data_IF_286142159979
#
_entry.id   IF_286142159979
#
_cell.length_a   1.000
_cell.length_b   1.000
_cell.length_c   1.000
_cell.angle_alpha   90.00
_cell.angle_beta   90.00
_cell.angle_gamma   90.00
#
_symmetry.space_group_name_H-M   'P 1'
#
loop_
_entity.id
_entity.type
_entity.pdbx_description
1 polymer ?
#
# COMPACT_ATOMS: atom_id res chain seq x y z
N UNK A 1 -38.22 -19.56 -12.66
CA UNK A 1 -36.84 -19.87 -11.23
C UNK A 1 -35.67 -19.20 -12.05
N UNK A 2 -35.45 -19.59 -13.22
CA UNK A 2 -34.03 -19.41 -14.08
C UNK A 2 -33.28 -17.85 -13.28
N UNK A 3 -34.17 -16.93 -13.96
CA UNK A 3 -33.88 -15.26 -14.20
C UNK A 3 -33.68 -15.04 -12.59
N UNK A 4 -34.06 -15.81 -11.82
CA UNK A 4 -33.65 -14.89 -10.39
C UNK A 4 -32.04 -16.01 -9.90
N UNK A 5 -32.15 -16.82 -10.02
CA UNK A 5 -30.08 -17.31 -9.79
C UNK A 5 -29.26 -16.72 -11.06
N UNK A 6 -29.77 -15.98 -12.53
CA UNK A 6 -28.68 -15.37 -13.37
C UNK A 6 -28.58 -13.81 -12.95
N UNK A 7 -29.06 -13.10 -11.90
CA UNK A 7 -29.52 -12.14 -11.81
C UNK A 7 -28.78 -12.38 -10.48
N UNK A 8 -28.70 -13.01 -9.52
CA UNK A 8 -27.67 -13.66 -8.10
C UNK A 8 -26.19 -13.92 -8.74
N UNK A 9 -26.20 -14.32 -9.54
CA UNK A 9 -25.13 -14.75 -10.42
C UNK A 9 -24.09 -13.48 -10.94
N UNK A 10 -24.95 -12.64 -11.58
CA UNK A 10 -24.40 -11.54 -12.05
C UNK A 10 -23.68 -10.47 -11.11
N UNK A 11 -24.56 -10.50 -9.82
CA UNK A 11 -24.63 -9.71 -8.66
C UNK A 11 -22.84 -10.15 -7.63
N UNK A 12 -23.28 -11.64 -7.52
CA UNK A 12 -22.00 -12.09 -6.61
C UNK A 12 -20.70 -12.08 -7.93
N UNK A 13 -20.76 -12.28 -9.12
CA UNK A 13 -19.88 -11.83 -9.78
C UNK A 13 -19.10 -10.48 -10.01
N UNK A 14 -20.20 -9.47 -9.80
CA UNK A 14 -19.36 -8.50 -9.98
C UNK A 14 -18.92 -7.79 -8.17
N UNK A 15 -19.35 -8.24 -7.51
CA UNK A 15 -19.41 -8.12 -6.03
C UNK A 15 -17.89 -8.88 -5.65
N UNK A 16 -17.25 -9.91 -6.39
CA UNK A 16 -16.35 -10.68 -6.16
C UNK A 16 -14.97 -9.71 -7.19
N UNK A 17 -15.20 -8.98 -8.15
CA UNK A 17 -14.79 -8.43 -8.93
C UNK A 17 -14.50 -6.91 -8.40
N UNK A 18 -15.09 -6.32 -8.02
CA UNK A 18 -15.18 -5.11 -6.99
C UNK A 18 -14.01 -5.81 -5.80
N UNK A 19 -14.38 -6.89 -5.23
CA UNK A 19 -13.26 -7.03 -3.79
C UNK A 19 -11.83 -6.93 -4.77
N UNK A 20 -11.72 -8.05 -6.07
CA UNK A 20 -10.53 -8.16 -6.07
C UNK A 20 -9.53 -6.63 -6.56
N UNK A 21 -10.39 -6.17 -7.24
CA UNK A 21 -10.29 -4.65 -7.29
C UNK A 21 -9.29 -3.66 -6.22
N UNK A 22 -10.16 -3.76 -4.84
CA UNK A 22 -9.42 -3.13 -4.19
C UNK A 22 -8.56 -3.72 -3.12
N UNK A 23 -7.78 -4.87 -3.57
CA UNK A 23 -6.88 -5.74 -3.35
C UNK A 23 -5.46 -5.12 -3.97
N UNK A 24 -5.79 -4.93 -5.39
CA UNK A 24 -4.61 -4.62 -5.70
C UNK A 24 -4.10 -3.22 -5.89
N UNK A 25 -4.85 -2.28 -5.05
CA UNK A 25 -4.44 -0.76 -4.32
C UNK A 25 -3.24 -0.99 -3.20
N UNK A 26 -3.48 -1.56 -2.45
CA UNK A 26 -3.32 -1.67 -1.57
C UNK A 26 -1.57 -2.55 -1.23
N UNK A 27 -0.78 -2.82 -2.82
CA UNK A 27 0.28 -3.67 -2.59
C UNK A 27 1.10 -3.04 -3.37
N UNK A 28 1.18 -1.61 -3.87
CA UNK A 28 1.62 -0.22 -4.11
C UNK A 28 2.47 -0.17 -2.88
N UNK A 29 3.79 -0.88 -2.99
CA UNK A 29 4.61 -0.26 -1.78
C UNK A 29 5.20 1.20 -2.24
N UNK A 30 4.35 2.32 -1.69
CA UNK A 30 4.25 3.83 -1.74
C UNK A 30 4.66 4.44 -0.71
N UNK A 31 5.68 3.88 0.17
CA UNK A 31 6.40 4.47 1.27
C UNK A 31 7.73 2.97 1.63
N UNK A 32 8.74 4.16 1.74
CA UNK A 32 9.94 3.04 2.19
C UNK A 32 10.38 3.77 3.80
N UNK A 33 10.40 2.92 4.38
CA UNK A 33 11.05 3.74 6.16
C UNK A 33 12.49 2.33 6.26
N UNK A 34 13.34 2.95 7.45
CA UNK A 34 14.14 1.87 8.04
C UNK A 34 14.34 1.77 9.07
N UNK A 35 14.47 0.58 9.18
CA UNK A 35 14.50 -0.37 10.83
C UNK A 35 15.48 0.26 11.61
N UNK A 36 16.18 1.20 10.83
CA UNK A 36 17.66 2.16 11.66
C UNK A 36 17.70 3.66 11.89
N UNK A 37 16.08 3.66 11.16
CA UNK A 37 15.64 5.40 11.59
C UNK A 37 14.06 5.57 11.54
N UNK A 38 13.64 6.99 12.23
CA UNK A 38 12.20 6.59 12.13
C UNK A 38 11.81 7.97 11.05
N UNK A 39 12.88 7.53 9.86
CA UNK A 39 12.20 8.48 8.20
C UNK A 39 11.70 7.23 7.55
N UNK A 40 10.29 8.09 6.34
CA UNK A 40 9.83 7.55 5.54
C UNK A 40 10.23 8.46 4.32
N UNK A 41 10.49 7.19 3.29
CA UNK A 41 10.34 7.86 2.08
C UNK A 41 9.45 7.36 0.50
N UNK A 42 9.18 8.20 -0.14
CA UNK A 42 9.13 7.62 -1.43
C UNK A 42 10.16 6.97 -1.77
N UNK A 43 9.34 5.76 -3.22
CA UNK A 43 10.65 5.11 -3.45
C UNK A 43 11.99 5.85 -4.60
N UNK A 44 11.69 6.52 -4.65
CA UNK A 44 12.50 7.80 -5.73
C UNK A 44 13.34 8.13 -4.95
N UNK A 45 13.13 8.62 -3.55
CA UNK A 45 13.91 9.19 -3.22
C UNK A 45 15.85 9.11 -2.54
N UNK A 46 15.81 9.68 -2.95
CA UNK A 46 17.94 9.42 -2.50
C UNK A 46 18.53 8.73 -1.78
N UNK A 47 17.31 9.15 -0.83
CA UNK A 47 18.06 8.34 0.42
C UNK A 47 17.71 6.67 0.81
N UNK A 48 16.71 6.45 -0.13
CA UNK A 48 16.54 4.77 0.16
C UNK A 48 17.78 4.02 -1.10
N UNK A 49 18.00 4.65 -2.24
CA UNK A 49 19.53 4.39 -1.70
C UNK A 49 20.80 3.88 -0.52
N UNK A 50 20.31 4.41 0.26
CA UNK A 50 21.56 4.20 1.22
C UNK A 50 20.97 3.59 2.29
N UNK A 51 19.47 2.91 2.54
CA UNK A 51 18.96 2.44 3.20
C UNK A 51 19.27 0.46 2.93
N UNK A 52 20.27 0.12 3.62
CA UNK A 52 20.52 -1.38 3.51
C UNK A 52 19.07 -1.86 3.37
N UNK A 53 19.47 -3.17 2.08
CA UNK A 53 18.06 -3.71 2.05
C UNK A 53 17.33 -4.63 3.45
N UNK A 54 17.98 -4.53 4.28
CA UNK A 54 17.44 -5.65 5.09
C UNK A 54 16.72 -4.72 6.52
N UNK A 55 17.30 -3.30 6.16
CA UNK A 55 16.54 -2.31 6.82
C UNK A 55 15.56 -2.20 6.14
N UNK A 56 15.18 -1.72 5.20
CA UNK A 56 13.72 -1.19 4.53
C UNK A 56 12.38 -2.07 5.02
N UNK A 57 11.22 -1.13 5.54
CA UNK A 57 10.43 -1.62 5.79
C UNK A 57 9.85 -1.01 4.78
N UNK A 58 8.27 -1.36 4.83
CA UNK A 58 7.28 -0.91 3.57
C UNK A 58 6.92 -0.55 3.94
N UNK A 59 5.72 0.94 4.24
CA UNK A 59 3.85 0.82 4.27
C UNK A 59 3.53 1.32 2.85
N UNK A 60 1.81 0.82 2.54
CA UNK A 60 0.98 0.45 1.87
C UNK A 60 0.29 1.80 2.15
N UNK A 61 0.85 2.86 2.91
CA UNK A 61 -0.02 3.91 3.14
C UNK A 61 1.02 5.15 3.70
N UNK A 62 0.72 6.11 3.49
CA UNK A 62 1.23 7.10 4.50
C UNK A 62 0.31 7.60 5.98
N UNK A 63 -0.29 7.06 6.02
CA UNK A 63 -1.41 6.95 7.57
C UNK A 63 -0.56 5.49 8.01
N UNK A 64 -0.45 4.62 7.51
CA UNK A 64 0.15 3.56 8.20
C UNK A 64 1.90 3.89 8.51
N UNK A 65 2.34 4.32 7.67
CA UNK A 65 4.15 5.09 8.26
C UNK A 65 3.59 6.06 9.32
N UNK A 66 3.02 6.70 9.24
CA UNK A 66 2.77 7.76 10.26
C UNK A 66 2.37 6.91 11.71
N UNK A 67 1.28 6.43 11.93
CA UNK A 67 0.68 5.49 13.02
C UNK A 67 1.75 4.71 13.25
N UNK A 68 2.52 3.91 12.31
CA UNK A 68 4.03 3.28 12.96
C UNK A 68 4.95 4.20 13.86
N UNK A 69 4.97 4.83 13.61
CA UNK A 69 5.84 6.42 14.59
C UNK A 69 6.99 6.79 13.44
N UNK A 70 6.98 6.61 12.22
CA UNK A 70 7.47 7.10 11.13
C UNK A 70 7.06 8.64 10.84
N UNK A 71 8.36 9.67 10.78
CA UNK A 71 7.99 10.91 9.97
C UNK A 71 8.95 11.20 8.68
N UNK A 72 7.74 11.99 8.17
CA UNK A 72 8.05 12.07 6.70
C UNK A 72 9.04 12.70 6.19
N UNK A 73 10.15 12.13 5.27
CA UNK A 73 11.40 12.69 4.93
C UNK A 73 11.33 14.01 4.56
N UNK A 74 11.96 14.97 4.60
CA UNK A 74 12.04 16.32 4.76
C UNK A 74 12.19 16.80 3.12
N UNK A 75 12.78 16.22 2.77
CA UNK A 75 13.81 15.79 1.38
C UNK A 75 12.41 15.57 0.17
N UNK A 76 11.81 14.44 0.10
CA UNK A 76 11.10 13.78 -0.66
C UNK A 76 9.65 14.05 -0.88
N UNK A 77 9.64 14.94 1.02
CA UNK A 77 8.15 15.16 1.80
C UNK A 77 6.90 14.08 1.56
N UNK A 78 6.73 12.88 1.23
CA UNK A 78 5.84 11.80 1.52
C UNK A 78 4.95 12.25 2.55
#
# INVERSE_FOLDING_TARGET
MFKSTKKQIAIILLALITLLVTMSTVLANTYIGSAKSDKFHYPSCRYVRQIYDENKIYFGSREEALNSGYIPCKVCRP
#
